data_IF_764755031949
#
_entry.id   IF_764755031949
#
_cell.length_a   1.000
_cell.length_b   1.000
_cell.length_c   1.000
_cell.angle_alpha   90.00
_cell.angle_beta   90.00
_cell.angle_gamma   90.00
#
_symmetry.space_group_name_H-M   'P 1'
#
loop_
_entity.id
_entity.type
_entity.pdbx_description
1 polymer ?
#
# COMPACT_ATOMS: atom_id res chain seq x y z
N UNK A 1 4.78 -24.67 12.99
CA UNK A 1 3.69 -24.14 11.96
C UNK A 1 3.08 -22.84 12.73
N UNK A 2 3.20 -21.30 12.52
CA UNK A 2 3.31 -20.08 12.57
C UNK A 2 2.01 -20.10 13.04
N UNK A 3 1.35 -19.93 14.57
CA UNK A 3 0.15 -19.44 14.68
C UNK A 3 -0.77 -18.78 14.11
N UNK A 4 -1.98 -18.72 13.52
CA UNK A 4 -2.28 -17.84 12.76
C UNK A 4 -2.82 -16.97 14.18
N UNK A 5 -2.02 -16.07 14.28
CA UNK A 5 -2.14 -14.78 15.13
C UNK A 5 -3.71 -13.88 14.52
N UNK A 6 -4.36 -13.84 15.28
CA UNK A 6 -5.70 -12.71 15.11
C UNK A 6 -5.14 -11.46 15.05
N UNK A 7 -4.44 -11.26 13.89
CA UNK A 7 -3.57 -9.49 13.89
C UNK A 7 -4.85 -9.10 13.58
N UNK A 8 -5.02 -7.90 14.95
CA UNK A 8 -6.55 -7.17 14.78
C UNK A 8 -6.39 -6.16 13.84
N UNK A 9 -6.99 -6.35 12.44
CA UNK A 9 -7.57 -5.60 11.41
C UNK A 9 -9.00 -5.38 11.29
N UNK A 10 -9.73 -3.69 11.15
CA UNK A 10 -10.97 -4.25 10.34
C UNK A 10 -11.33 -4.68 8.74
N UNK A 11 -10.26 -4.87 8.18
CA UNK A 11 -10.40 -5.74 6.95
C UNK A 11 -9.66 -7.16 7.18
N UNK A 12 -10.26 -8.19 6.43
CA UNK A 12 -9.95 -9.45 6.04
C UNK A 12 -10.05 -9.90 5.00
N UNK A 13 -9.28 -9.65 3.37
CA UNK A 13 -7.53 -9.11 3.72
C UNK A 13 -7.24 -7.67 4.18
N UNK A 14 -6.51 -7.70 4.82
CA UNK A 14 -5.88 -6.50 5.02
C UNK A 14 -4.40 -6.04 3.94
N UNK A 15 -4.73 -4.87 3.91
CA UNK A 15 -3.53 -4.54 3.08
C UNK A 15 -2.43 -4.24 3.38
N UNK A 16 -3.10 -3.28 4.67
CA UNK A 16 -1.68 -2.63 5.69
C UNK A 16 -0.95 -4.40 6.12
N UNK A 17 -1.36 -5.56 6.63
CA UNK A 17 -0.89 -6.29 7.12
C UNK A 17 0.06 -7.00 5.87
N UNK A 18 -0.76 -6.75 4.87
CA UNK A 18 0.31 -7.56 3.72
C UNK A 18 1.49 -6.71 3.05
N UNK A 19 1.46 -5.52 3.27
CA UNK A 19 2.77 -4.67 3.39
C UNK A 19 3.63 -4.66 4.29
N UNK A 20 3.02 -4.47 5.92
CA UNK A 20 3.81 -5.22 6.95
C UNK A 20 4.92 -6.42 6.69
N UNK A 21 3.85 -7.11 6.54
CA UNK A 21 4.87 -8.78 6.29
C UNK A 21 6.04 -8.41 5.11
N UNK A 22 5.59 -7.68 3.75
CA UNK A 22 6.86 -7.30 3.02
C UNK A 22 7.87 -6.81 3.33
N UNK A 23 7.75 -6.03 4.44
CA UNK A 23 8.87 -5.21 5.04
C UNK A 23 10.29 -5.95 5.47
N UNK A 24 10.25 -7.06 5.62
CA UNK A 24 10.94 -7.93 6.00
C UNK A 24 11.44 -8.65 5.03
N UNK A 25 11.14 -8.68 3.41
CA UNK A 25 11.73 -9.27 2.62
C UNK A 25 12.90 -8.43 1.77
N UNK A 26 12.79 -6.63 2.00
CA UNK A 26 13.19 -5.96 1.51
C UNK A 26 14.51 -5.94 0.95
N UNK A 27 15.38 -6.88 2.05
CA UNK A 27 16.51 -7.13 1.96
C UNK A 27 17.07 -8.21 0.86
N UNK A 28 16.12 -8.86 1.01
CA UNK A 28 16.24 -10.62 -0.21
C UNK A 28 15.79 -10.15 -1.31
N UNK A 29 14.93 -9.19 -1.66
CA UNK A 29 13.87 -9.34 -2.85
C UNK A 29 13.49 -7.98 -3.25
N UNK A 30 13.61 -7.55 -4.36
CA UNK A 30 12.70 -6.61 -5.62
C UNK A 30 11.74 -6.81 -5.36
N UNK A 31 11.19 -5.17 -4.65
CA UNK A 31 9.55 -5.39 -4.31
C UNK A 31 9.11 -3.64 -4.85
N UNK A 32 7.88 -3.99 -5.46
CA UNK A 32 7.10 -2.85 -6.17
C UNK A 32 5.83 -3.03 -5.37
N UNK A 33 5.68 -1.89 -4.52
CA UNK A 33 4.35 -1.63 -3.81
C UNK A 33 3.20 -0.60 -4.89
N UNK A 34 2.46 -1.25 -4.89
CA UNK A 34 1.17 0.00 -5.49
C UNK A 34 -0.16 -0.71 -4.77
N UNK A 35 -0.81 1.08 -4.30
CA UNK A 35 -1.96 0.79 -4.01
C UNK A 35 -3.00 1.59 -4.63
N UNK A 36 -4.29 0.95 -5.29
CA UNK A 36 -4.92 0.77 -5.86
C UNK A 36 -6.53 1.63 -5.83
N UNK A 37 -7.28 2.23 -6.40
CA UNK A 37 -8.51 2.82 -5.84
C UNK A 37 -9.41 1.56 -5.03
N UNK A 38 -10.02 2.42 -4.31
CA UNK A 38 -10.69 1.50 -3.16
C UNK A 38 -11.11 2.76 -2.16
N UNK A 39 -12.18 2.10 -1.21
CA UNK A 39 -12.98 3.18 -0.20
C UNK A 39 -11.83 2.77 1.47
N UNK A 40 -11.65 3.91 2.19
CA UNK A 40 -10.72 3.67 3.44
C UNK A 40 -9.98 4.06 3.39
N UNK A 41 -8.66 3.47 4.35
CA UNK A 41 -7.28 3.97 4.42
C UNK A 41 -6.55 2.62 4.70
N UNK A 42 -6.91 1.46 4.62
CA UNK A 42 -6.52 -0.01 4.70
C UNK A 42 -5.15 0.32 3.34
N UNK A 43 -4.45 0.03 4.00
CA UNK A 43 -2.94 -0.32 2.78
C UNK A 43 -2.40 0.99 3.05
N UNK A 44 -2.60 2.32 3.88
CA UNK A 44 -1.48 3.57 3.14
C UNK A 44 -0.44 3.38 4.70
N UNK A 45 -0.97 2.55 5.68
CA UNK A 45 -0.19 2.95 6.91
C UNK A 45 1.27 1.89 6.35
N UNK A 46 1.06 0.54 5.94
CA UNK A 46 2.09 -0.39 5.75
C UNK A 46 2.59 0.32 4.47
N UNK A 47 1.67 0.69 3.36
CA UNK A 47 3.13 1.34 2.49
C UNK A 47 3.53 2.49 2.67
N UNK A 48 3.23 2.87 3.70
CA UNK A 48 4.35 4.57 4.47
C UNK A 48 5.57 3.30 5.15
N UNK A 49 5.71 2.87 5.24
CA UNK A 49 6.23 1.89 6.22
C UNK A 49 7.24 0.82 5.25
N UNK A 50 7.02 0.47 3.97
CA UNK A 50 7.48 0.40 2.75
C UNK A 50 8.59 1.24 2.47
N UNK A 51 7.80 2.31 2.28
CA UNK A 51 8.68 3.32 1.41
C UNK A 51 9.81 3.84 2.47
N UNK A 52 9.23 3.84 3.88
CA UNK A 52 10.98 4.46 4.70
C UNK A 52 11.91 2.96 4.34
N UNK A 53 12.00 1.66 4.22
CA UNK A 53 12.64 0.89 3.95
C UNK A 53 13.14 1.58 2.59
N UNK A 54 12.84 2.20 1.65
CA UNK A 54 13.38 2.19 0.04
C UNK A 54 12.66 1.44 -1.14
N UNK A 55 12.05 0.94 -0.64
CA UNK A 55 11.10 0.15 -1.56
C UNK A 55 10.35 1.27 -2.21
N UNK A 56 10.31 1.20 -3.78
CA UNK A 56 9.45 2.06 -4.47
C UNK A 56 8.01 1.68 -4.54
N UNK A 57 7.23 3.06 -3.85
CA UNK A 57 6.09 3.04 -3.96
C UNK A 57 5.24 3.92 -5.03
N UNK A 58 4.05 3.31 -5.50
CA UNK A 58 3.01 4.19 -5.46
C UNK A 58 1.99 3.97 -5.50
N UNK A 59 1.16 5.08 -5.76
CA UNK A 59 -0.36 4.74 -6.11
C UNK A 59 -1.29 5.18 -7.60
N UNK A 60 -2.03 5.19 -7.61
CA UNK A 60 -3.48 5.32 -8.50
C UNK A 60 -3.97 6.68 -8.32
N UNK A 61 -3.60 7.65 -9.52
CA UNK A 61 -4.68 9.10 -9.65
C UNK A 61 -6.21 9.07 -9.17
N UNK A 62 -6.32 10.39 -9.04
CA UNK A 62 -7.78 10.37 -8.73
C UNK A 62 -8.48 10.17 -10.09
N UNK A 63 -7.83 10.66 -11.30
CA UNK A 63 -8.54 10.57 -12.40
C UNK A 63 -9.18 9.20 -13.05
N UNK A 64 -8.19 8.51 -12.67
CA UNK A 64 -8.44 7.00 -12.92
C UNK A 64 -9.52 5.85 -12.00
N UNK A 65 -9.30 6.54 -10.92
CA UNK A 65 -9.75 5.94 -9.73
C UNK A 65 -11.49 5.80 -9.55
N UNK A 66 -11.87 4.76 -9.25
CA UNK A 66 -13.49 4.77 -9.27
C UNK A 66 -13.77 5.43 -8.07
N UNK A 67 -13.09 5.03 -6.96
CA UNK A 67 -13.18 5.60 -5.54
C UNK A 67 -11.59 6.20 -5.36
N UNK A 68 -11.43 7.24 -5.05
CA UNK A 68 -10.45 7.94 -4.55
C UNK A 68 -9.78 7.69 -3.39
N UNK A 69 -10.25 6.94 -2.67
CA UNK A 69 -10.20 6.78 -1.05
C UNK A 69 -8.78 6.17 -0.68
N UNK A 70 -8.63 4.98 -0.97
CA UNK A 70 -7.34 4.54 -0.80
C UNK A 70 -5.71 5.41 -0.96
N UNK A 71 -5.89 5.53 -2.42
CA UNK A 71 -4.87 6.44 -3.05
C UNK A 71 -4.79 7.51 -2.62
N UNK A 72 -5.53 8.35 -1.92
CA UNK A 72 -5.73 9.54 -1.03
C UNK A 72 -5.01 9.87 0.03
N UNK A 73 -5.33 8.51 0.97
CA UNK A 73 -4.90 8.32 2.22
C UNK A 73 -3.21 8.14 2.02
N UNK A 74 -3.08 7.08 1.52
CA UNK A 74 -1.81 6.71 1.07
C UNK A 74 -0.65 7.75 0.64
N UNK A 75 -1.35 8.78 -0.09
CA UNK A 75 -0.90 10.18 -0.80
C UNK A 75 -0.82 11.32 0.31
N UNK A 76 -1.67 11.57 1.37
CA UNK A 76 -1.98 12.43 2.23
C UNK A 76 -0.42 11.70 3.20
N UNK A 77 -0.24 10.59 3.47
CA UNK A 77 0.76 10.27 4.64
C UNK A 77 1.47 10.21 4.32
N UNK A 78 2.20 10.27 3.29
CA UNK A 78 3.17 10.43 2.26
C UNK A 78 3.36 11.69 0.98
N UNK A 79 3.67 12.66 1.44
CA UNK A 79 3.42 13.67 0.44
C UNK A 79 4.42 13.69 -0.89
N UNK A 80 5.15 12.35 -0.45
CA UNK A 80 6.40 12.16 -1.96
C UNK A 80 6.33 10.94 -2.36
N UNK A 81 4.72 10.21 -1.94
CA UNK A 81 4.56 9.29 -2.97
C UNK A 81 3.36 9.50 -4.48
N UNK A 82 3.92 8.88 -5.71
CA UNK A 82 3.57 9.51 -6.83
C UNK A 82 2.67 9.12 -7.33
N UNK A 83 1.34 9.65 -7.41
CA UNK A 83 0.66 9.70 -7.72
C UNK A 83 0.67 8.94 -9.48
N UNK A 84 0.27 7.63 -10.17
CA UNK A 84 0.42 7.29 -11.63
C UNK A 84 -0.94 7.06 -12.70
N UNK A 85 -1.27 6.80 -14.05
CA UNK A 85 -2.59 6.67 -14.09
C UNK A 85 -1.91 4.74 -14.74
N UNK A 86 -3.69 4.88 -14.14
CA UNK A 86 -3.69 2.88 -14.24
C UNK A 86 -3.37 2.76 -15.49
N UNK A 87 -2.90 3.06 -16.65
CA UNK A 87 -2.10 3.13 -17.69
C UNK A 87 -0.81 3.12 -17.67
N UNK A 88 -0.07 3.62 -17.33
CA UNK A 88 1.29 3.77 -16.83
C UNK A 88 1.83 2.56 -16.09
N UNK A 89 1.16 2.68 -15.41
CA UNK A 89 0.95 0.85 -14.26
C UNK A 89 0.89 -0.55 -14.52
N UNK A 90 0.29 -0.38 -15.58
CA UNK A 90 0.03 -1.49 -16.81
C UNK A 90 1.54 -2.04 -17.37
#
# INVERSE_FOLDING_TARGET
VAAWQDVASSFKPSVDLLFHSAVSLVKTNKILAIILTGMGDDGAKGLFELYKTGVRCLCENEADSVVYGMPKRAKDMNPHLKPMSLKEIK
#
